data_IF_724650449833
#
_entry.id   IF_724650449833
#
_cell.length_a   1.000
_cell.length_b   1.000
_cell.length_c   1.000
_cell.angle_alpha   90.00
_cell.angle_beta   90.00
_cell.angle_gamma   90.00
#
_symmetry.space_group_name_H-M   'P 1'
#
loop_
_entity.id
_entity.type
_entity.pdbx_description
1 polymer ?
#
# COMPACT_ATOMS: atom_id res chain seq x y z
N UNK A 1 -15.17 90.36 51.27
CA UNK A 1 -15.56 90.00 49.65
C UNK A 1 -15.34 88.33 49.76
N UNK A 2 -16.42 87.43 49.12
CA UNK A 2 -16.48 86.26 48.62
C UNK A 2 -15.17 85.91 48.24
N UNK A 3 -14.58 84.56 47.84
CA UNK A 3 -15.56 82.85 48.00
C UNK A 3 -14.95 81.74 48.17
N UNK A 4 -15.14 80.92 49.32
CA UNK A 4 -14.89 79.54 49.37
C UNK A 4 -13.82 78.57 48.39
N UNK A 5 -13.59 77.72 48.65
CA UNK A 5 -13.05 76.50 47.80
C UNK A 5 -11.54 75.70 48.52
N UNK A 6 -12.30 75.01 49.31
CA UNK A 6 -12.50 73.05 49.47
C UNK A 6 -12.03 72.95 48.06
N UNK A 7 -10.71 71.96 48.90
CA UNK A 7 -10.00 70.92 48.21
C UNK A 7 -11.20 69.65 47.91
N UNK A 8 -11.12 69.51 46.40
CA UNK A 8 -11.81 68.48 45.87
C UNK A 8 -10.74 67.06 45.67
N UNK A 9 -11.07 65.97 46.52
CA UNK A 9 -10.18 64.72 46.10
C UNK A 9 -10.71 63.89 44.79
N UNK A 10 -10.20 63.84 44.01
CA UNK A 10 -10.23 63.42 42.19
C UNK A 10 -9.82 61.94 42.70
N UNK A 11 -10.67 61.61 42.98
CA UNK A 11 -10.71 59.81 42.75
C UNK A 11 -10.26 59.14 41.26
N UNK A 12 -9.55 58.39 41.61
CA UNK A 12 -8.85 57.39 39.90
C UNK A 12 -9.89 56.54 40.03
N UNK A 13 -11.25 57.10 38.96
CA UNK A 13 -12.07 55.86 38.68
C UNK A 13 -11.53 54.98 37.29
N UNK A 14 -10.73 53.68 37.84
CA UNK A 14 -10.20 52.83 36.57
C UNK A 14 -11.47 52.13 36.20
N UNK A 15 -11.71 52.88 34.98
CA UNK A 15 -12.59 52.03 34.44
C UNK A 15 -11.81 50.20 33.74
N UNK A 16 -11.96 49.40 34.83
CA UNK A 16 -11.75 48.09 34.29
C UNK A 16 -12.59 47.21 33.76
N UNK A 17 -12.16 47.48 32.16
CA UNK A 17 -13.88 46.17 31.32
C UNK A 17 -12.82 44.58 31.64
N UNK A 18 -13.58 44.14 32.20
CA UNK A 18 -12.97 43.11 33.33
C UNK A 18 -14.02 41.81 31.68
N UNK A 19 -13.27 42.33 30.56
CA UNK A 19 -13.52 41.44 29.55
C UNK A 19 -12.73 40.46 29.85
N UNK A 20 -12.84 39.45 30.17
CA UNK A 20 -11.91 37.94 29.33
C UNK A 20 -11.03 38.26 28.04
N UNK A 21 -9.49 38.11 27.67
CA UNK A 21 -9.17 38.08 27.20
C UNK A 21 -9.54 36.51 25.89
N UNK A 22 -10.50 37.21 24.94
CA UNK A 22 -11.19 36.23 23.63
C UNK A 22 -9.53 35.28 23.56
N UNK A 23 -9.77 34.35 24.20
CA UNK A 23 -8.65 33.56 23.34
C UNK A 23 -8.94 32.79 22.30
N UNK A 24 -7.82 33.50 21.12
CA UNK A 24 -7.52 33.48 20.01
C UNK A 24 -7.90 32.27 19.41
N UNK A 25 -9.06 31.80 18.50
CA UNK A 25 -9.57 30.92 17.90
C UNK A 25 -8.43 30.12 17.21
N UNK A 26 -7.85 29.03 17.24
CA UNK A 26 -6.78 27.84 17.13
C UNK A 26 -7.33 27.95 15.26
N UNK A 27 -6.46 28.66 14.84
CA UNK A 27 -6.54 28.11 13.06
C UNK A 27 -6.98 26.70 13.12
N UNK A 28 -7.91 26.51 12.30
CA UNK A 28 -7.75 24.81 11.29
C UNK A 28 -6.79 24.40 11.39
N UNK A 29 -6.27 23.34 11.93
CA UNK A 29 -4.77 22.98 11.63
C UNK A 29 -5.38 22.17 9.73
N UNK A 30 -4.62 22.48 8.83
CA UNK A 30 -4.66 21.52 7.91
C UNK A 30 -4.42 20.57 7.97
N UNK A 31 -5.17 19.36 8.28
CA UNK A 31 -4.63 17.99 7.86
C UNK A 31 -3.83 17.67 7.02
N UNK A 32 -2.32 17.58 7.17
CA UNK A 32 -1.43 17.21 6.43
C UNK A 32 -1.20 15.52 6.15
N UNK A 33 -1.80 15.06 5.64
CA UNK A 33 -1.08 13.88 5.31
C UNK A 33 0.11 13.60 4.70
N UNK A 34 0.46 12.24 4.93
CA UNK A 34 1.96 11.56 4.34
C UNK A 34 2.06 11.91 2.68
N UNK A 35 3.06 12.32 2.38
CA UNK A 35 2.78 12.78 1.12
C UNK A 35 4.31 11.24 0.23
N UNK A 36 4.29 11.00 -0.93
CA UNK A 36 4.63 10.37 -1.20
C UNK A 36 5.99 11.29 -1.56
N UNK A 37 6.99 9.36 -1.16
CA UNK A 37 8.52 10.28 -1.79
C UNK A 37 9.05 9.03 -1.98
N UNK A 38 10.45 8.97 -2.99
CA UNK A 38 10.88 8.28 -3.98
C UNK A 38 11.33 7.06 -3.10
N UNK A 39 11.56 7.44 -1.88
CA UNK A 39 12.94 6.79 -1.20
C UNK A 39 11.93 5.69 -0.66
N UNK A 40 10.50 6.08 -0.55
CA UNK A 40 9.61 4.80 -0.03
C UNK A 40 9.60 3.43 -0.21
N UNK A 41 9.43 2.62 0.45
CA UNK A 41 9.26 0.94 -0.07
C UNK A 41 7.95 1.39 -1.19
N UNK A 42 7.97 0.72 -1.91
CA UNK A 42 6.92 0.68 -2.69
C UNK A 42 5.46 0.23 -2.40
N UNK A 43 5.09 -0.47 -1.16
CA UNK A 43 4.26 -0.65 -0.83
C UNK A 43 3.49 0.61 0.32
N UNK A 44 4.42 1.17 0.98
CA UNK A 44 4.08 2.20 1.66
C UNK A 44 3.90 3.69 0.78
N UNK A 45 4.56 3.42 -0.52
CA UNK A 45 4.93 4.77 -1.58
C UNK A 45 3.49 4.22 -2.25
N UNK A 46 2.66 2.90 -1.99
CA UNK A 46 1.38 2.97 -2.66
C UNK A 46 0.16 3.08 -2.14
N UNK A 47 0.66 3.02 -0.77
CA UNK A 47 -0.61 3.38 0.24
C UNK A 47 -1.28 5.16 0.35
N UNK A 48 0.24 5.93 -0.20
CA UNK A 48 -0.05 7.23 -0.35
C UNK A 48 -1.11 7.73 -1.71
N UNK A 49 -1.56 6.84 -2.30
CA UNK A 49 -2.42 7.05 -3.32
C UNK A 49 -3.92 6.23 -3.40
N UNK A 50 -3.76 5.26 -2.33
CA UNK A 50 -5.34 4.48 -1.83
C UNK A 50 -5.86 5.21 -0.86
N UNK A 51 -7.64 5.17 -1.59
CA UNK A 51 -8.23 6.04 -0.97
C UNK A 51 -8.92 5.46 0.44
N UNK A 52 -8.96 5.83 1.50
CA UNK A 52 -9.30 5.57 2.89
C UNK A 52 -10.35 4.60 2.84
N UNK A 53 -11.29 4.33 1.72
CA UNK A 53 -12.07 3.52 1.47
C UNK A 53 -12.14 2.34 0.98
N UNK A 54 -11.03 1.68 0.52
CA UNK A 54 -10.21 0.78 -0.05
C UNK A 54 -10.53 0.09 0.75
N UNK A 55 -10.32 -1.71 0.08
CA UNK A 55 -10.23 -3.09 0.55
C UNK A 55 -8.99 -3.85 0.61
N UNK A 56 -8.38 -3.23 -0.59
CA UNK A 56 -7.28 -4.25 -0.58
C UNK A 56 -6.19 -3.25 -1.51
N UNK A 57 -5.12 -4.29 -1.41
CA UNK A 57 -3.94 -3.18 -2.25
C UNK A 57 -3.06 -4.20 -2.34
N UNK A 58 -2.56 -4.38 -4.20
CA UNK A 58 -1.69 -5.75 -4.09
C UNK A 58 -0.49 -4.76 -4.99
N UNK A 59 0.36 -4.96 -4.43
CA UNK A 59 2.06 -4.42 -4.87
C UNK A 59 3.16 -5.57 -5.53
N UNK A 60 3.42 -5.24 -6.53
CA UNK A 60 4.43 -5.86 -6.97
C UNK A 60 5.64 -4.95 -7.08
N UNK A 61 6.85 -5.04 -6.59
CA UNK A 61 7.77 -4.69 -7.50
C UNK A 61 8.83 -5.42 -8.20
N UNK A 62 8.27 -4.76 -9.44
CA UNK A 62 9.32 -5.51 -10.52
C UNK A 62 10.91 -5.24 -10.54
N UNK A 63 11.29 -4.59 -9.94
CA UNK A 63 13.58 -4.45 -9.88
C UNK A 63 13.69 -5.36 -8.84
N UNK A 64 13.01 -5.95 -7.85
CA UNK A 64 13.03 -7.02 -6.90
C UNK A 64 12.81 -8.50 -7.51
N UNK A 65 12.07 -8.45 -8.57
CA UNK A 65 11.50 -9.62 -9.23
C UNK A 65 12.60 -10.10 -10.50
N UNK A 66 13.32 -8.74 -10.68
CA UNK A 66 14.92 -8.51 -11.87
C UNK A 66 15.73 -9.21 -11.36
N UNK A 67 15.69 -8.98 -9.46
CA UNK A 67 16.98 -9.20 -8.99
C UNK A 67 16.99 -10.04 -8.70
N UNK A 68 15.68 -10.92 -8.44
CA UNK A 68 15.74 -12.51 -7.75
C UNK A 68 15.57 -13.40 -9.36
N UNK A 69 16.50 -13.13 -10.29
CA UNK A 69 16.50 -13.75 -11.34
C UNK A 69 17.91 -13.66 -12.00
N UNK A 70 18.82 -12.41 -11.49
CA UNK A 70 19.50 -11.78 -12.18
C UNK A 70 19.81 -11.27 -13.37
N UNK A 71 18.22 -10.52 -13.53
CA UNK A 71 17.92 -9.98 -14.77
C UNK A 71 17.60 -8.50 -15.05
N UNK A 72 18.36 -7.77 -13.92
CA UNK A 72 18.46 -6.02 -13.26
C UNK A 72 18.39 -5.13 -14.59
N UNK A 73 19.23 -5.33 -15.46
CA UNK A 73 19.33 -4.65 -16.39
C UNK A 73 18.65 -4.87 -18.04
N UNK A 74 17.00 -5.99 -17.45
CA UNK A 74 16.13 -6.28 -18.49
C UNK A 74 15.47 -4.96 -18.54
N UNK A 75 15.13 -4.21 -19.77
CA UNK A 75 14.24 -3.36 -20.03
C UNK A 75 13.48 -3.64 -21.38
N UNK A 76 12.89 -2.67 -21.78
CA UNK A 76 11.77 -2.71 -22.71
C UNK A 76 12.71 -2.75 -25.05
N UNK A 77 14.09 -2.57 -24.22
CA UNK A 77 14.92 -2.20 -25.18
C UNK A 77 15.72 -3.53 -25.64
N UNK A 78 16.02 -4.51 -24.23
CA UNK A 78 16.43 -5.82 -24.44
C UNK A 78 16.40 -6.50 -25.57
N UNK A 79 16.68 -7.89 -25.77
CA UNK A 79 16.54 -8.43 -27.09
C UNK A 79 15.33 -9.30 -26.97
N UNK A 80 14.46 -9.59 -27.37
CA UNK A 80 12.97 -10.39 -27.31
C UNK A 80 13.19 -11.54 -26.55
N UNK A 81 14.44 -12.32 -26.65
CA UNK A 81 15.13 -13.41 -26.17
C UNK A 81 14.93 -12.99 -24.35
N UNK A 82 15.52 -11.96 -23.97
CA UNK A 82 15.76 -11.71 -22.60
C UNK A 82 14.45 -10.94 -22.29
N UNK A 83 13.49 -10.45 -22.27
CA UNK A 83 12.20 -10.13 -22.57
C UNK A 83 11.34 -11.31 -22.41
N UNK A 84 11.53 -12.43 -22.98
CA UNK A 84 10.86 -13.64 -23.08
C UNK A 84 11.39 -14.19 -21.89
N UNK A 85 12.57 -14.22 -21.68
CA UNK A 85 13.22 -14.99 -20.25
C UNK A 85 12.65 -14.16 -18.85
N UNK A 86 12.72 -13.48 -18.70
CA UNK A 86 12.11 -12.22 -17.59
C UNK A 86 10.95 -12.83 -17.45
N UNK A 87 10.30 -12.67 -18.39
CA UNK A 87 8.68 -13.47 -18.26
C UNK A 87 8.28 -14.19 -18.04
N UNK A 88 8.97 -15.08 -18.81
CA UNK A 88 8.57 -16.57 -18.74
C UNK A 88 8.67 -17.00 -17.09
N UNK A 89 10.32 -16.24 -16.42
CA UNK A 89 10.44 -16.42 -15.40
C UNK A 89 9.63 -16.27 -13.97
N UNK A 90 9.58 -14.66 -14.10
CA UNK A 90 8.38 -14.05 -13.61
C UNK A 90 7.19 -15.09 -13.50
N UNK A 91 6.16 -15.45 -14.43
CA UNK A 91 5.27 -15.82 -14.99
C UNK A 91 5.22 -17.85 -14.19
N UNK A 92 6.14 -17.97 -13.67
CA UNK A 92 6.65 -19.41 -12.85
C UNK A 92 6.78 -19.35 -12.00
N UNK A 93 8.40 -18.61 -11.09
CA UNK A 93 9.09 -18.75 -9.97
C UNK A 93 9.11 -17.35 -9.39
N UNK A 94 8.01 -16.16 -10.04
CA UNK A 94 8.11 -15.20 -8.71
C UNK A 94 6.29 -15.07 -8.10
N UNK A 95 5.97 -14.73 -6.93
CA UNK A 95 4.93 -14.35 -6.24
C UNK A 95 4.30 -12.96 -6.86
N UNK A 96 3.88 -12.91 -7.67
CA UNK A 96 3.43 -11.76 -8.27
C UNK A 96 1.27 -11.36 -8.06
N UNK A 97 1.28 -10.55 -6.99
CA UNK A 97 0.08 -10.21 -6.42
C UNK A 97 -0.81 -9.10 -7.44
N UNK A 98 -0.31 -7.77 -8.30
CA UNK A 98 -0.64 -7.17 -9.41
C UNK A 98 -1.08 -7.56 -10.26
N UNK A 99 -0.51 -8.65 -11.21
CA UNK A 99 -0.89 -9.01 -12.10
C UNK A 99 -0.51 -8.87 -13.04
N UNK A 100 0.49 -7.67 -13.67
CA UNK A 100 1.09 -7.26 -14.32
C UNK A 100 0.26 -6.51 -15.74
N UNK A 101 0.19 -5.23 -14.65
CA UNK A 101 -0.90 -4.21 -15.42
C UNK A 101 -1.03 -4.02 -16.77
N UNK A 102 0.68 -3.76 -17.20
CA UNK A 102 0.92 -3.54 -19.07
C UNK A 102 1.33 -4.88 -19.55
N UNK A 103 1.42 -5.61 -19.11
CA UNK A 103 1.48 -7.15 -19.99
C UNK A 103 0.61 -7.35 -21.00
N UNK A 104 -0.53 -6.64 -20.67
CA UNK A 104 -1.67 -7.63 -21.84
C UNK A 104 -1.79 -6.23 -23.18
N UNK A 105 -0.45 -5.30 -23.03
CA UNK A 105 -0.05 -3.70 -24.08
C UNK A 105 1.27 -3.94 -24.24
N UNK A 106 1.81 -4.88 -24.02
CA UNK A 106 3.51 -4.57 -23.65
C UNK A 106 4.03 -4.29 -25.47
N UNK A 107 3.65 -5.48 -26.40
CA UNK A 107 3.97 -5.55 -27.69
C UNK A 107 3.30 -3.98 -28.10
N UNK A 108 2.38 -3.39 -27.84
CA UNK A 108 1.81 -2.23 -28.89
C UNK A 108 2.85 -0.99 -28.47
N UNK A 109 2.81 -1.21 -26.35
CA UNK A 109 3.85 -0.01 -26.11
C UNK A 109 5.47 0.14 -26.26
N UNK A 110 6.08 -1.13 -26.74
CA UNK A 110 7.22 -1.60 -27.24
C UNK A 110 7.56 -0.61 -28.87
N UNK A 111 6.58 -1.42 -29.65
CA UNK A 111 6.43 -1.28 -31.10
C UNK A 111 6.25 0.42 -31.43
N UNK A 112 5.21 1.04 -30.80
CA UNK A 112 4.50 2.36 -31.16
C UNK A 112 5.17 3.45 -30.65
N UNK A 113 5.98 3.23 -28.70
CA UNK A 113 5.74 4.29 -27.34
C UNK A 113 7.73 3.92 -27.28
N UNK A 114 8.28 2.88 -27.40
CA UNK A 114 9.29 2.46 -27.44
C UNK A 114 9.72 2.40 -25.99
N UNK A 115 8.72 2.10 -25.34
CA UNK A 115 8.83 2.05 -23.95
C UNK A 115 7.62 0.21 -23.31
N UNK A 116 8.04 -0.76 -22.64
CA UNK A 116 6.99 -1.87 -21.85
C UNK A 116 6.84 -2.09 -20.73
N UNK A 117 6.13 -3.23 -20.43
CA UNK A 117 6.02 -3.65 -19.02
C UNK A 117 7.74 -3.34 -18.37
N UNK A 118 8.70 -4.00 -18.85
CA UNK A 118 9.45 -4.37 -18.57
C UNK A 118 10.75 -3.12 -18.08
N UNK A 119 9.84 -1.40 -18.21
CA UNK A 119 10.41 -0.39 -18.12
C UNK A 119 9.57 -0.31 -16.67
N UNK A 120 8.64 -0.75 -16.05
CA UNK A 120 7.94 -0.71 -14.67
C UNK A 120 8.83 -0.79 -14.03
N UNK A 121 8.69 -0.28 -12.57
CA UNK A 121 9.51 -0.33 -11.50
C UNK A 121 9.07 -0.79 -10.38
N UNK A 122 7.51 -0.92 -10.29
CA UNK A 122 7.03 -1.24 -9.50
C UNK A 122 5.47 -1.21 -9.80
N UNK A 123 4.33 -2.00 -9.61
CA UNK A 123 2.73 -1.30 -9.96
C UNK A 123 2.10 -1.77 -8.48
N UNK A 124 1.04 -1.24 -8.28
CA UNK A 124 -0.06 -1.43 -7.44
C UNK A 124 -1.50 -1.27 -7.75
N UNK A 125 -2.30 -2.57 -7.22
CA UNK A 125 -3.31 -2.08 -7.56
C UNK A 125 -4.56 -2.13 -6.73
N UNK A 126 -5.26 -1.12 -6.34
CA UNK A 126 -6.38 -1.61 -5.59
C UNK A 126 -8.27 -1.54 -5.76
N UNK A 127 -8.45 -1.88 -4.73
CA UNK A 127 -9.82 -2.31 -5.40
C UNK A 127 -10.87 -1.91 -3.68
N UNK A 128 -12.49 -2.16 -4.27
CA UNK A 128 -13.03 -1.77 -2.96
C UNK A 128 -13.24 -0.14 -2.37
N UNK A 129 -14.25 -0.10 -1.39
CA UNK A 129 -14.44 1.34 -1.09
C UNK A 129 -15.01 2.32 -2.73
N UNK A 130 -15.22 2.45 -3.78
CA UNK A 130 -15.17 3.09 -4.76
C UNK A 130 -14.75 2.39 -6.37
N UNK A 131 -14.15 3.04 -7.18
CA UNK A 131 -13.72 2.82 -8.42
C UNK A 131 -12.06 2.36 -7.94
N UNK A 132 -12.03 0.81 -8.41
CA UNK A 132 -10.85 0.56 -8.60
C UNK A 132 -10.03 1.34 -9.02
N UNK A 133 -8.54 1.34 -8.74
CA UNK A 133 -7.44 1.98 -9.06
C UNK A 133 -6.33 1.43 -9.49
N UNK A 134 -5.19 2.25 -9.69
CA UNK A 134 -3.98 1.31 -9.67
C UNK A 134 -2.60 2.78 -9.64
N UNK A 135 -1.44 2.39 -9.80
CA UNK A 135 -0.16 3.35 -9.52
C UNK A 135 1.03 2.69 -10.61
N UNK A 136 1.64 3.00 -10.93
CA UNK A 136 2.80 2.46 -11.71
C UNK A 136 3.80 3.42 -12.39
N UNK A 137 4.78 2.92 -11.34
CA UNK A 137 6.44 3.65 -11.42
C UNK A 137 7.05 3.27 -12.65
N UNK A 138 7.15 3.86 -12.95
CA UNK A 138 8.00 3.83 -14.58
C UNK A 138 9.55 4.16 -14.29
N UNK A 139 10.51 3.58 -15.42
CA UNK A 139 12.01 4.22 -15.20
C UNK A 139 12.12 5.94 -15.69
N UNK A 140 12.77 6.70 -15.45
CA UNK A 140 12.77 7.95 -15.60
C UNK A 140 12.79 8.51 -17.04
N UNK A 141 13.76 7.60 -17.27
CA UNK A 141 13.59 7.19 -19.11
C UNK A 141 12.23 6.99 -20.07
N UNK A 142 11.00 6.79 -19.13
CA UNK A 142 9.93 6.49 -19.88
C UNK A 142 8.96 7.51 -20.54
N UNK A 143 8.50 8.06 -21.39
CA UNK A 143 7.87 9.03 -21.50
C UNK A 143 5.97 8.44 -22.31
N UNK A 144 5.41 8.45 -21.36
CA UNK A 144 3.64 7.29 -20.95
C UNK A 144 3.45 8.52 -21.86
N UNK A 145 3.49 9.69 -22.14
CA UNK A 145 2.14 10.87 -21.99
C UNK A 145 1.60 10.36 -23.83
N UNK A 146 2.50 10.36 -24.61
CA UNK A 146 1.59 9.51 -25.80
C UNK A 146 0.52 8.53 -25.85
N UNK A 147 1.35 7.18 -25.28
CA UNK A 147 0.51 6.47 -24.79
C UNK A 147 -0.97 6.55 -24.33
N UNK A 148 -1.07 7.29 -23.40
CA UNK A 148 -2.03 7.78 -22.64
C UNK A 148 -2.85 8.01 -23.50
N UNK A 149 -2.38 9.78 -23.87
CA UNK A 149 -3.26 10.35 -25.06
C UNK A 149 -4.26 9.29 -26.15
N UNK A 150 -3.34 7.96 -26.06
CA UNK A 150 -4.02 7.48 -27.05
C UNK A 150 -4.77 6.67 -26.29
N UNK A 151 -5.14 6.20 -25.42
CA UNK A 151 -5.70 5.68 -24.17
C UNK A 151 -5.66 3.85 -24.81
N UNK A 152 -4.35 3.55 -24.59
CA UNK A 152 -3.39 2.31 -24.56
C UNK A 152 -4.21 1.54 -23.39
N UNK A 153 -5.11 0.34 -23.71
CA UNK A 153 -5.67 -0.77 -23.12
C UNK A 153 -5.97 0.45 -21.21
N UNK A 154 -5.29 -0.30 -20.33
CA UNK A 154 -5.61 0.29 -18.83
C UNK A 154 -5.08 2.00 -19.08
N UNK A 155 -4.24 2.30 -19.77
CA UNK A 155 -3.91 4.19 -19.54
C UNK A 155 -4.73 4.95 -19.69
N UNK A 156 -5.76 4.51 -20.62
CA UNK A 156 -7.07 5.17 -20.80
C UNK A 156 -7.91 6.00 -19.79
N UNK A 157 -7.58 7.35 -19.48
CA UNK A 157 -7.62 8.33 -18.34
C UNK A 157 -6.97 7.89 -17.58
N UNK A 158 -5.63 8.21 -17.27
CA UNK A 158 -4.63 7.84 -16.61
C UNK A 158 -4.49 9.15 -16.55
N UNK A 159 -3.01 9.45 -15.58
CA UNK A 159 -2.83 10.51 -15.23
C UNK A 159 -1.08 9.99 -15.31
N UNK A 160 0.16 10.92 -15.74
CA UNK A 160 1.66 11.30 -15.59
C UNK A 160 1.58 12.01 -14.63
N UNK A 161 2.36 11.86 -13.49
CA UNK A 161 3.47 12.98 -12.76
C UNK A 161 4.90 12.77 -13.24
N UNK A 162 5.20 14.03 -14.01
CA UNK A 162 6.72 13.57 -14.95
C UNK A 162 7.57 14.01 -13.53
N UNK A 163 7.34 14.38 -12.07
CA UNK A 163 8.48 14.61 -11.17
C UNK A 163 8.80 13.43 -10.31
N UNK A 164 7.71 12.40 -10.35
CA UNK A 164 7.38 11.34 -9.25
C UNK A 164 7.64 9.96 -10.45
N UNK A 165 7.36 10.13 -11.45
CA UNK A 165 7.28 9.52 -12.76
C UNK A 165 6.22 8.00 -12.57
N UNK A 166 5.18 8.62 -11.94
CA UNK A 166 3.86 7.74 -11.44
C UNK A 166 3.02 7.83 -12.64
N UNK A 167 2.13 6.75 -12.88
CA UNK A 167 1.19 6.71 -13.74
C UNK A 167 0.24 6.45 -12.52
N UNK A 168 -0.61 7.28 -12.33
CA UNK A 168 -1.87 7.15 -11.92
C UNK A 168 -3.79 6.88 -12.59
N UNK A 169 -4.63 5.91 -12.04
CA UNK A 169 -5.27 6.06 -12.11
C UNK A 169 -6.38 6.22 -10.86
N UNK A 170 -7.75 6.78 -10.84
CA UNK A 170 -8.74 6.60 -9.74
C UNK A 170 -7.94 6.61 -8.37
N UNK A 171 -6.68 7.28 -8.29
CA UNK A 171 -6.02 7.46 -6.32
C UNK A 171 -6.89 8.90 -5.99
N UNK A 172 -6.64 8.79 -5.24
CA UNK A 172 -6.64 9.44 -3.78
C UNK A 172 -6.09 11.03 -4.35
N UNK A 173 -6.38 12.24 -3.82
CA UNK A 173 -5.73 13.31 -4.49
C UNK A 173 -4.84 13.60 -2.81
N UNK A 174 -4.07 14.38 -3.10
CA UNK A 174 -3.21 14.69 -1.41
C UNK A 174 -3.34 15.58 -0.39
N UNK A 175 -4.89 16.06 -0.50
CA UNK A 175 -5.84 16.42 0.55
C UNK A 175 -6.54 15.88 1.23
N UNK A 176 -6.71 14.56 0.90
CA UNK A 176 -7.61 13.34 1.02
C UNK A 176 -6.64 12.43 2.26
N UNK A 177 -7.38 11.80 3.14
CA UNK A 177 -6.72 11.01 3.80
C UNK A 177 -6.60 9.46 3.04
N UNK A 178 -5.54 8.73 3.14
CA UNK A 178 -5.13 7.55 2.75
C UNK A 178 -4.86 6.73 3.33
N UNK A 179 -4.15 5.47 3.14
CA UNK A 179 -4.14 4.54 3.69
C UNK A 179 -2.93 4.43 4.39
N UNK A 180 -1.74 5.73 3.69
CA UNK A 180 -0.56 5.93 4.69
C UNK A 180 -0.73 7.23 5.86
N UNK A 181 -1.91 7.55 6.00
CA UNK A 181 -2.32 7.81 7.45
C UNK A 181 -2.99 7.02 8.26
N UNK A 182 -3.30 5.76 8.36
CA UNK A 182 -3.95 5.11 8.99
C UNK A 182 -2.44 4.38 9.74
N UNK A 183 -2.66 4.27 10.81
CA UNK A 183 -1.83 3.62 11.69
C UNK A 183 -1.66 2.07 11.75
N UNK A 184 -2.88 1.42 11.79
CA UNK A 184 -3.07 0.23 11.36
C UNK A 184 -2.84 -0.87 10.14
N UNK A 185 -2.69 0.12 9.31
CA UNK A 185 -2.46 -0.35 7.64
C UNK A 185 -0.89 0.04 7.60
N UNK A 186 -0.42 1.00 8.20
CA UNK A 186 0.94 1.29 7.75
C UNK A 186 1.82 0.17 8.94
N UNK A 187 1.22 -0.18 9.73
CA UNK A 187 1.79 -1.32 11.09
C UNK A 187 1.93 -2.55 9.94
N UNK A 188 1.00 -2.73 8.98
CA UNK A 188 1.58 -4.24 8.40
C UNK A 188 2.05 -4.11 6.95
N UNK A 189 2.28 -2.50 6.61
CA UNK A 189 2.84 -2.98 5.58
C UNK A 189 4.44 -2.86 5.63
N UNK A 190 4.96 -4.20 5.60
CA UNK A 190 6.21 -4.55 5.87
C UNK A 190 7.15 -4.09 5.20
N UNK A 191 8.83 -4.44 5.14
CA UNK A 191 9.77 -3.92 4.22
C UNK A 191 10.31 -5.05 3.28
N UNK A 192 11.14 -4.77 2.49
CA UNK A 192 11.77 -5.25 1.18
C UNK A 192 10.80 -6.68 0.68
N UNK A 193 9.92 -6.95 -0.47
CA UNK A 193 9.51 -7.71 -0.79
C UNK A 193 9.37 -7.87 -1.93
N UNK A 194 9.66 -8.72 -3.13
CA UNK A 194 8.87 -9.29 -4.50
C UNK A 194 7.78 -8.48 -4.81
N UNK A 195 6.49 -8.75 -4.03
CA UNK A 195 5.62 -8.55 -3.90
C UNK A 195 4.61 -8.27 -2.66
N UNK A 196 3.68 -7.57 -2.28
CA UNK A 196 2.52 -7.68 -0.84
C UNK A 196 1.41 -7.10 -1.62
N UNK A 197 0.34 -7.93 -0.79
CA UNK A 197 -0.80 -7.72 -1.18
C UNK A 197 -1.35 -7.38 0.76
N UNK A 198 -1.69 -6.43 0.39
CA UNK A 198 -2.21 -5.74 2.11
C UNK A 198 -4.07 -5.52 2.20
N UNK A 199 -4.92 -6.26 2.98
CA UNK A 199 -6.53 -6.03 3.12
C UNK A 199 -6.68 -5.19 4.80
N UNK A 200 -7.55 -4.71 4.50
CA UNK A 200 -8.26 -3.69 5.58
C UNK A 200 -9.62 -4.37 5.69
N UNK A 201 -9.04 -5.05 7.28
CA UNK A 201 -10.30 -5.80 7.92
C UNK A 201 -9.91 -7.34 7.89
N UNK A 202 -10.21 -8.10 8.71
CA UNK A 202 -9.93 -9.57 8.80
C UNK A 202 -10.49 -10.01 7.39
N UNK A 203 -10.15 -11.47 7.49
CA UNK A 203 -10.24 -12.80 6.32
C UNK A 203 -11.90 -13.08 6.92
N UNK A 204 -13.06 -13.38 5.87
CA UNK A 204 -13.96 -14.02 6.59
C UNK A 204 -14.09 -15.64 6.66
N UNK A 205 -15.14 -15.93 6.94
CA UNK A 205 -14.95 -17.73 7.04
C UNK A 205 -14.07 -17.94 8.46
N UNK A 206 -13.89 -17.51 9.84
CA UNK A 206 -13.40 -17.96 10.40
C UNK A 206 -14.04 -19.00 11.70
N UNK A 207 -13.41 -19.65 12.22
CA UNK A 207 -14.34 -21.03 13.42
C UNK A 207 -15.68 -20.21 13.78
N UNK A 208 -16.53 -21.91 13.12
CA UNK A 208 -18.02 -21.28 13.97
C UNK A 208 -17.96 -21.50 15.69
N UNK A 209 -17.38 -21.49 16.34
CA UNK A 209 -16.93 -21.25 17.74
C UNK A 209 -16.28 -20.08 18.05
N UNK A 210 -16.28 -19.37 18.96
CA UNK A 210 -15.43 -18.04 19.08
C UNK A 210 -14.09 -19.09 20.34
N UNK A 211 -13.15 -18.37 19.55
CA UNK A 211 -11.51 -18.81 19.68
C UNK A 211 -10.92 -17.99 20.27
N UNK A 212 -11.02 -17.02 20.95
CA UNK A 212 -10.77 -15.65 21.09
C UNK A 212 -9.39 -15.12 20.49
N UNK A 213 -9.52 -15.52 18.98
CA UNK A 213 -8.62 -14.65 18.40
C UNK A 213 -8.28 -13.14 18.45
N UNK A 214 -7.21 -12.47 18.42
CA UNK A 214 -7.12 -11.11 18.75
C UNK A 214 -8.26 -10.82 17.57
N UNK A 215 -8.79 -9.48 17.59
CA UNK A 215 -9.41 -8.91 16.15
C UNK A 215 -7.58 -8.70 15.54
N UNK A 216 -8.63 -8.51 13.97
CA UNK A 216 -7.49 -8.15 12.83
C UNK A 216 -7.94 -6.69 12.11
N UNK A 217 -7.64 -5.45 12.53
CA UNK A 217 -7.77 -4.14 11.97
C UNK A 217 -6.95 -4.34 10.44
N UNK A 218 -6.10 -5.06 9.80
CA UNK A 218 -5.79 -5.07 8.88
C UNK A 218 -4.60 -6.46 8.30
N UNK A 219 -4.16 -6.81 7.22
CA UNK A 219 -3.38 -7.60 7.61
C UNK A 219 -2.43 -7.83 6.05
N UNK A 220 -1.44 -8.03 5.76
CA UNK A 220 -0.57 -8.11 4.78
C UNK A 220 -0.03 -9.62 4.57
N UNK A 221 0.46 -9.76 3.47
CA UNK A 221 1.16 -11.32 2.60
C UNK A 221 2.29 -10.62 2.24
N UNK A 222 3.21 -10.50 2.59
CA UNK A 222 4.79 -10.49 1.81
C UNK A 222 5.32 -11.41 1.01
N UNK A 223 5.83 -11.68 0.13
CA UNK A 223 6.44 -12.69 -0.53
C UNK A 223 7.69 -12.11 -1.17
N UNK A 224 9.12 -13.08 -1.02
CA UNK A 224 10.20 -12.58 -1.15
C UNK A 224 11.61 -13.96 -1.14
N UNK A 225 12.09 -14.14 -2.60
CA UNK A 225 13.40 -15.27 -2.12
C UNK A 225 12.83 -16.98 -1.41
N UNK A 226 11.57 -17.10 -2.09
CA UNK A 226 10.74 -18.48 -1.83
C UNK A 226 10.44 -18.37 -0.29
N UNK A 227 9.90 -16.98 0.54
CA UNK A 227 9.16 -17.29 1.57
C UNK A 227 8.42 -16.21 1.60
N UNK A 228 6.89 -16.62 2.43
CA UNK A 228 6.31 -15.36 2.78
C UNK A 228 6.32 -15.11 4.12
N UNK A 229 5.57 -13.70 4.34
CA UNK A 229 5.42 -13.22 5.89
C UNK A 229 4.17 -12.93 5.65
N UNK A 230 3.25 -13.45 6.91
CA UNK A 230 2.04 -12.73 7.00
C UNK A 230 2.00 -11.48 7.96
N UNK A 231 1.46 -10.49 7.90
CA UNK A 231 1.77 -9.36 9.21
C UNK A 231 0.49 -9.07 9.56
N UNK A 232 0.12 -9.16 10.79
CA UNK A 232 -1.31 -9.19 11.36
C UNK A 232 -1.54 -7.76 12.97
N UNK A 233 -0.23 -7.51 12.57
CA UNK A 233 -0.49 -6.33 13.57
C UNK A 233 0.28 -6.66 15.13
N UNK A 234 1.36 -5.98 15.70
CA UNK A 234 2.18 -6.57 16.75
C UNK A 234 1.56 -6.77 18.12
N UNK A 235 2.14 -7.76 19.17
CA UNK A 235 1.93 -8.27 19.88
C UNK A 235 0.67 -9.71 20.05
N UNK A 236 0.84 -10.15 20.08
CA UNK A 236 -0.32 -11.07 19.58
C UNK A 236 0.16 -12.77 19.68
N UNK A 237 -0.62 -13.01 20.98
CA UNK A 237 -0.90 -14.11 21.83
C UNK A 237 -1.45 -15.22 20.89
N UNK A 238 -1.96 -15.28 20.10
CA UNK A 238 -3.07 -15.74 19.03
C UNK A 238 -2.27 -16.72 17.91
N UNK A 239 -1.09 -16.21 17.29
CA UNK A 239 -0.31 -16.60 16.48
C UNK A 239 -0.12 -17.73 16.34
N UNK A 240 0.04 -18.85 16.97
CA UNK A 240 0.22 -20.50 16.60
C UNK A 240 -1.29 -20.94 16.55
N UNK A 241 -2.47 -20.36 16.82
CA UNK A 241 -3.68 -20.67 16.80
C UNK A 241 -4.01 -20.54 15.53
N UNK A 242 -3.60 -19.42 14.82
CA UNK A 242 -3.97 -19.00 13.28
C UNK A 242 -3.15 -20.02 12.20
N UNK A 243 -1.96 -20.17 13.17
CA UNK A 243 -0.86 -21.26 12.03
C UNK A 243 -1.55 -22.75 12.07
N UNK A 244 -2.08 -23.65 13.08
CA UNK A 244 -3.14 -24.09 13.35
C UNK A 244 -4.14 -24.10 12.31
N UNK A 245 -4.89 -23.12 12.03
CA UNK A 245 -6.20 -22.84 11.25
C UNK A 245 -5.74 -23.19 9.79
N UNK A 246 -4.46 -22.35 9.17
CA UNK A 246 -3.98 -23.08 8.29
C UNK A 246 -3.32 -23.99 7.94
N UNK A 247 -2.89 -24.76 9.38
CA UNK A 247 -3.21 -26.44 8.29
C UNK A 247 -4.36 -27.10 8.18
N UNK A 248 -5.23 -26.26 9.06
CA UNK A 248 -6.37 -27.13 8.29
C UNK A 248 -6.82 -26.75 6.59
N UNK A 249 -6.33 -25.93 6.08
CA UNK A 249 -7.20 -25.60 5.18
C UNK A 249 -5.88 -25.99 3.93
N UNK A 250 -6.02 -27.34 3.30
CA UNK A 250 -5.82 -28.40 2.49
C UNK A 250 -5.03 -27.61 1.07
N UNK A 251 -5.47 -26.59 0.74
CA UNK A 251 -5.20 -25.76 -0.20
C UNK A 251 -3.50 -24.49 0.18
N UNK A 252 -3.60 -24.30 1.23
CA UNK A 252 -2.97 -23.21 1.70
C UNK A 252 -1.32 -24.56 2.35
N UNK A 253 -1.67 -25.34 3.38
CA UNK A 253 -0.89 -26.22 3.81
C UNK A 253 -0.31 -26.81 2.30
N UNK A 254 -0.59 -26.97 1.18
CA UNK A 254 0.06 -27.18 0.06
C UNK A 254 1.14 -26.35 -0.82
N UNK A 255 0.68 -25.19 -0.12
CA UNK A 255 1.54 -23.81 -1.21
C UNK A 255 2.77 -23.43 0.38
N UNK A 256 2.22 -23.04 1.42
CA UNK A 256 2.82 -22.75 2.33
C UNK A 256 3.31 -23.88 3.35
N UNK A 257 4.32 -24.01 3.78
CA UNK A 257 5.21 -24.74 4.86
C UNK A 257 6.13 -24.29 5.88
N UNK A 258 6.54 -24.97 6.94
CA UNK A 258 7.54 -24.73 7.81
C UNK A 258 7.12 -23.18 8.61
N UNK A 259 5.70 -23.43 8.76
CA UNK A 259 5.32 -21.79 9.38
C UNK A 259 6.14 -21.70 10.91
N UNK A 260 6.42 -20.22 10.98
CA UNK A 260 7.10 -20.18 11.99
C UNK A 260 5.93 -18.55 12.81
N UNK A 261 5.46 -18.61 14.01
CA UNK A 261 5.33 -17.74 14.57
C UNK A 261 6.07 -16.85 15.40
N UNK A 262 5.86 -15.28 15.27
CA UNK A 262 6.64 -14.23 15.92
C UNK A 262 5.57 -13.41 16.64
N UNK A 263 5.09 -13.58 17.84
CA UNK A 263 4.00 -13.41 18.46
C UNK A 263 4.55 -11.30 18.95
N UNK A 264 5.86 -11.55 19.00
CA UNK A 264 6.03 -9.97 19.46
C UNK A 264 6.29 -9.13 18.53
N UNK A 265 6.22 -9.44 16.66
CA UNK A 265 5.76 -8.37 15.63
C UNK A 265 4.94 -9.26 14.81
N UNK A 266 4.15 -10.01 15.29
CA UNK A 266 2.92 -10.73 14.98
C UNK A 266 2.85 -10.99 13.53
N UNK A 267 4.03 -11.70 13.86
CA UNK A 267 4.30 -12.16 12.32
C UNK A 267 4.63 -13.62 11.88
N UNK A 268 4.00 -14.42 11.06
CA UNK A 268 4.14 -15.50 10.73
C UNK A 268 4.97 -15.66 9.21
N UNK A 269 6.34 -16.64 9.89
CA UNK A 269 7.16 -16.79 8.21
C UNK A 269 7.01 -18.15 7.98
N UNK A 270 7.09 -18.04 6.65
CA UNK A 270 6.16 -19.38 5.78
C UNK A 270 7.51 -19.44 4.00
N UNK A 271 8.20 -20.92 4.33
CA UNK A 271 8.83 -21.33 2.64
C UNK A 271 7.33 -21.68 1.80
N UNK A 272 7.77 -21.25 1.15
CA UNK A 272 7.16 -20.80 -0.34
C UNK A 272 7.15 -21.88 -1.43
N UNK A 273 6.16 -22.95 -1.37
CA UNK A 273 6.67 -24.22 -2.41
C UNK A 273 6.30 -23.52 -3.34
N UNK A 274 5.41 -22.97 -4.22
CA UNK A 274 4.90 -22.19 -5.40
C UNK A 274 4.38 -20.87 -5.10
N UNK A 275 5.61 -20.27 -5.64
CA UNK A 275 5.15 -18.88 -5.83
C UNK A 275 4.07 -18.17 -6.10
N UNK A 276 3.54 -18.61 -7.29
CA UNK A 276 2.86 -17.86 -8.36
C UNK A 276 1.04 -18.63 -7.61
N UNK A 277 1.05 -20.22 -7.19
CA UNK A 277 0.07 -20.67 -6.93
C UNK A 277 0.02 -19.98 -5.55
N UNK A 278 0.70 -19.80 -4.45
CA UNK A 278 0.79 -18.72 -3.10
C UNK A 278 0.14 -17.38 -3.29
N UNK A 279 0.48 -16.44 -4.42
CA UNK A 279 0.18 -15.86 -4.52
C UNK A 279 -1.80 -15.56 -5.47
N UNK A 280 -1.61 -16.56 -6.30
CA UNK A 280 -3.06 -16.40 -6.78
C UNK A 280 -3.81 -17.11 -4.96
N UNK A 281 -3.49 -17.89 -4.97
CA UNK A 281 -4.95 -18.31 -3.80
C UNK A 281 -4.82 -16.97 -2.60
N UNK A 282 -3.73 -16.60 -2.02
CA UNK A 282 -4.06 -15.29 -1.10
C UNK A 282 -4.76 -14.00 -1.54
N UNK A 283 -4.57 -13.47 -3.28
CA UNK A 283 -5.38 -12.86 -4.03
C UNK A 283 -6.63 -13.21 -4.27
N UNK A 284 -7.39 -14.65 -3.97
CA UNK A 284 -8.43 -14.70 -4.74
C UNK A 284 -9.35 -15.84 -3.76
N UNK A 285 -8.68 -16.08 -2.38
CA UNK A 285 -9.20 -16.44 -1.48
C UNK A 285 -9.33 -16.47 0.04
N UNK A 286 -10.19 -16.23 0.87
CA UNK A 286 -10.06 -15.57 2.52
C UNK A 286 -8.52 -16.53 3.30
N UNK A 287 -8.05 -15.31 3.81
CA UNK A 287 -6.35 -16.33 4.34
C UNK A 287 -7.08 -16.61 5.39
N UNK A 288 -6.80 -17.61 5.76
CA UNK A 288 -7.39 -18.67 7.09
C UNK A 288 -6.23 -18.66 8.49
N UNK A 289 -5.15 -17.38 8.15
CA UNK A 289 -4.19 -17.21 9.09
C UNK A 289 -4.71 -15.60 9.83
N UNK A 290 -5.58 -14.94 8.79
CA UNK A 290 -6.40 -13.88 9.12
C UNK A 290 -7.80 -13.57 9.48
N UNK A 291 -8.45 -14.98 9.26
CA UNK A 291 -9.27 -14.98 9.89
C UNK A 291 -10.41 -14.21 11.07
N UNK A 292 -11.49 -13.81 10.83
CA UNK A 292 -11.91 -12.98 12.32
C UNK A 292 -12.81 -14.08 12.92
N UNK A 293 -12.66 -13.45 14.80
CA UNK A 293 -13.61 -13.82 15.26
C UNK A 293 -14.79 -14.61 15.40
#
# INVERSE_FOLDING_TARGET
MCVLAVGLALALAGCGDDSEPKRPEAAASEDTYPVYAATMDPVEAAMTFVPAGAKTLAVTDYDEVKSLFGLDDITSRSSPADQSELWNRADKEAAQVSGGLLRGVDQRLRDTYKWGAADVIWEARFTGGGKDGYVIKVADRVKPGPAIKAGVGLLKGAKFDPKTHLITKNTATPDVETWAAQEELVAVAGGPATSTYVVKGCAEGGPKEKTRLAPVAAYSVEFGGGLATLRLGEDRDDLFYRLKLGDQVAAYKKVFTNGVADPATGRIGFRVKSPVTAATLVTSQPVPFAVCD
#
